data_IF_261393666430
#
_entry.id   IF_261393666430
#
_cell.length_a   1.000
_cell.length_b   1.000
_cell.length_c   1.000
_cell.angle_alpha   90.00
_cell.angle_beta   90.00
_cell.angle_gamma   90.00
#
_symmetry.space_group_name_H-M   'P 1'
#
loop_
_entity.id
_entity.type
_entity.pdbx_description
1 polymer ?
#
# COMPACT_ATOMS: atom_id res chain seq x y z
N UNK A 1 -22.05 8.18 -14.81
CA UNK A 1 -22.35 10.01 -14.93
C UNK A 1 -23.13 9.94 -13.58
N UNK A 2 -22.68 10.81 -12.71
CA UNK A 2 -23.31 10.99 -11.33
C UNK A 2 -24.12 12.95 -11.18
N UNK A 3 -24.90 13.12 -10.65
CA UNK A 3 -25.99 14.09 -10.44
C UNK A 3 -25.18 14.79 -9.19
N UNK A 4 -25.02 16.13 -8.88
CA UNK A 4 -24.90 17.40 -8.51
C UNK A 4 -26.48 17.32 -7.38
N UNK A 5 -26.25 18.25 -6.52
CA UNK A 5 -27.67 18.75 -6.04
C UNK A 5 -28.64 19.87 -6.74
N UNK A 6 -27.54 20.35 -7.80
CA UNK A 6 -28.01 21.41 -9.18
C UNK A 6 -28.83 20.88 -10.09
N UNK A 7 -28.77 19.41 -10.22
CA UNK A 7 -29.08 18.41 -11.15
C UNK A 7 -27.95 18.33 -12.29
N UNK A 8 -26.87 19.01 -12.37
CA UNK A 8 -25.77 18.92 -13.20
C UNK A 8 -25.51 17.61 -13.53
N UNK A 9 -25.19 17.23 -14.38
CA UNK A 9 -24.02 15.48 -14.49
C UNK A 9 -22.82 16.06 -14.73
N UNK A 10 -21.85 14.72 -13.65
CA UNK A 10 -20.26 15.23 -13.33
C UNK A 10 -20.11 14.07 -14.28
N UNK A 11 -19.23 13.89 -15.66
CA UNK A 11 -18.44 12.66 -16.13
C UNK A 11 -17.77 12.01 -14.94
N UNK A 12 -17.75 10.69 -14.68
CA UNK A 12 -16.38 10.05 -14.35
C UNK A 12 -15.56 9.97 -15.29
N UNK A 13 -14.36 10.22 -15.14
CA UNK A 13 -13.25 10.20 -16.48
C UNK A 13 -11.93 9.69 -15.63
N UNK A 14 -11.14 9.25 -16.32
CA UNK A 14 -10.00 8.42 -16.22
C UNK A 14 -9.35 9.36 -15.03
N UNK A 15 -9.22 10.58 -14.61
CA UNK A 15 -8.44 11.54 -13.88
C UNK A 15 -9.23 11.39 -12.25
N UNK A 16 -10.24 12.02 -12.29
CA UNK A 16 -10.65 12.44 -11.85
C UNK A 16 -12.25 11.34 -10.52
N UNK A 17 -12.70 10.49 -11.39
CA UNK A 17 -13.86 9.84 -11.59
C UNK A 17 -13.61 8.73 -10.39
N UNK A 18 -12.85 8.40 -10.04
CA UNK A 18 -12.58 7.30 -8.88
C UNK A 18 -12.17 8.48 -7.47
N UNK A 19 -12.00 9.41 -7.28
CA UNK A 19 -11.69 10.16 -6.48
C UNK A 19 -13.29 10.68 -5.83
N UNK A 20 -13.96 11.47 -6.92
CA UNK A 20 -15.28 11.53 -6.46
C UNK A 20 -16.04 10.33 -6.09
N UNK A 21 -15.92 9.63 -6.42
CA UNK A 21 -16.65 8.14 -5.95
C UNK A 21 -16.63 7.84 -5.13
N UNK A 22 -14.79 7.98 -4.26
CA UNK A 22 -14.92 7.75 -3.34
C UNK A 22 -15.33 8.70 -2.04
N UNK A 23 -15.41 10.02 -2.62
CA UNK A 23 -16.20 11.07 -1.56
C UNK A 23 -17.62 10.45 -1.27
N UNK A 24 -18.05 9.63 -2.48
CA UNK A 24 -19.39 9.57 -2.47
C UNK A 24 -19.81 8.51 -1.79
N UNK A 25 -18.94 6.76 -1.59
CA UNK A 25 -18.81 6.05 -1.48
C UNK A 25 -19.07 5.82 0.40
N UNK A 26 -17.83 6.44 0.73
CA UNK A 26 -17.07 6.72 2.09
C UNK A 26 -18.10 7.16 2.81
N UNK A 27 -19.02 8.27 2.93
CA UNK A 27 -19.09 9.35 2.13
C UNK A 27 -18.53 10.43 2.70
N UNK A 28 -17.51 11.35 2.41
CA UNK A 28 -16.97 12.68 3.11
C UNK A 28 -17.77 13.43 2.75
N UNK A 29 -17.27 15.31 3.56
CA UNK A 29 -18.10 16.32 3.02
C UNK A 29 -18.33 16.66 1.91
N UNK A 30 -17.30 16.34 1.08
CA UNK A 30 -17.10 16.45 -0.38
C UNK A 30 -17.90 15.74 -1.28
N UNK A 31 -19.00 14.82 -0.73
CA UNK A 31 -19.36 14.33 -1.25
C UNK A 31 -20.95 15.20 -2.10
N UNK A 32 -20.39 15.44 -4.02
CA UNK A 32 -21.44 15.77 -4.32
C UNK A 32 -22.91 16.05 -4.45
N UNK A 33 -23.04 15.28 -3.96
CA UNK A 33 -24.64 14.77 -3.33
C UNK A 33 -25.20 13.92 -2.80
N UNK A 34 -24.64 14.42 -1.21
CA UNK A 34 -25.56 13.67 -0.20
C UNK A 34 -26.59 12.67 0.28
N UNK A 35 -27.58 14.15 -0.62
CA UNK A 35 -28.80 13.30 -0.46
C UNK A 35 -29.42 12.25 -1.02
N UNK A 36 -28.96 12.36 -2.27
CA UNK A 36 -28.81 11.25 -3.56
C UNK A 36 -28.24 9.61 -3.34
N UNK A 37 -27.09 9.71 -2.56
CA UNK A 37 -25.73 8.60 -2.72
C UNK A 37 -26.01 8.68 -1.07
N UNK A 38 -25.90 8.95 -0.25
CA UNK A 38 -25.96 8.89 1.33
C UNK A 38 -24.61 8.92 1.88
N UNK A 39 -24.39 7.46 2.68
CA UNK A 39 -23.13 7.15 3.10
C UNK A 39 -22.91 5.73 3.48
N UNK A 40 -23.25 5.00 2.01
CA UNK A 40 -22.79 3.71 2.45
C UNK A 40 -22.06 2.88 2.91
N UNK A 41 -20.80 2.99 2.60
CA UNK A 41 -19.58 2.64 3.70
C UNK A 41 -19.57 2.77 4.78
N UNK A 42 -20.14 4.33 6.11
CA UNK A 42 -19.71 4.35 7.00
C UNK A 42 -21.36 3.69 7.48
N UNK A 43 -22.28 3.72 6.57
CA UNK A 43 -23.55 2.97 7.42
C UNK A 43 -23.45 1.40 7.34
N UNK A 44 -22.63 0.84 6.32
CA UNK A 44 -22.28 -0.63 6.63
C UNK A 44 -21.32 -0.68 8.02
N UNK A 45 -20.88 -0.25 8.51
CA UNK A 45 -20.05 -0.22 9.64
C UNK A 45 -20.97 -0.15 10.59
N UNK A 46 -22.09 0.93 11.17
CA UNK A 46 -23.02 1.06 11.53
C UNK A 46 -23.79 0.06 12.05
N UNK A 47 -24.46 -0.50 10.59
CA UNK A 47 -25.59 -1.73 10.83
C UNK A 47 -24.53 -2.80 11.60
N UNK A 48 -22.91 -2.91 11.47
CA UNK A 48 -22.38 -4.05 11.96
C UNK A 48 -22.54 -4.06 13.20
N UNK A 49 -21.70 -2.94 13.52
CA UNK A 49 -21.40 -2.76 14.89
C UNK A 49 -22.61 -2.71 16.21
N UNK A 50 -24.07 -2.65 15.59
CA UNK A 50 -24.90 -1.99 16.48
C UNK A 50 -25.50 -3.24 15.69
N UNK A 51 -25.78 -4.60 15.42
CA UNK A 51 -26.62 -5.44 15.24
C UNK A 51 -26.91 -6.35 16.48
N UNK A 52 -26.00 -6.21 17.35
CA UNK A 52 -26.83 -6.68 18.36
C UNK A 52 -27.56 -6.37 19.38
N UNK A 53 -27.69 -4.97 18.65
CA UNK A 53 -28.53 -4.19 19.71
C UNK A 53 -29.37 -3.04 18.88
N UNK A 54 -29.70 -3.01 17.69
CA UNK A 54 -30.21 -2.37 17.00
C UNK A 54 -31.11 -0.86 17.07
N UNK A 55 -32.07 -1.51 18.42
CA UNK A 55 -33.21 -0.54 18.70
C UNK A 55 -32.70 -0.06 20.32
N UNK A 56 -31.14 -0.51 20.67
CA UNK A 56 -31.29 0.82 22.12
C UNK A 56 -31.70 -0.21 23.24
N UNK A 57 -32.09 -1.32 23.22
CA UNK A 57 -33.37 -1.94 23.97
C UNK A 57 -32.56 -2.58 25.07
N UNK A 58 -31.32 -2.72 25.28
CA UNK A 58 -30.30 -3.35 26.28
C UNK A 58 -29.00 -2.43 26.81
N UNK A 59 -28.96 -1.50 25.89
CA UNK A 59 -28.59 -0.01 26.35
C UNK A 59 -26.57 -0.91 26.40
N UNK A 60 -26.48 -1.72 25.00
CA UNK A 60 -25.23 -2.31 25.11
C UNK A 60 -24.49 -1.04 24.13
N UNK A 61 -23.07 -1.19 23.98
CA UNK A 61 -22.60 -0.41 23.06
C UNK A 61 -22.12 -0.63 21.96
N UNK A 62 -21.53 -0.13 20.48
CA UNK A 62 -20.85 -0.44 19.32
C UNK A 62 -20.19 -1.86 19.76
N UNK A 63 -20.07 -2.36 19.02
CA UNK A 63 -19.22 -4.13 18.88
C UNK A 63 -17.86 -2.93 18.07
N UNK A 64 -16.86 -3.96 17.52
CA UNK A 64 -15.54 -3.50 17.11
C UNK A 64 -15.29 -2.83 15.66
N UNK A 65 -16.38 -3.00 14.80
CA UNK A 65 -16.98 -2.60 13.85
C UNK A 65 -17.10 -0.55 13.83
N UNK A 66 -17.58 -0.46 14.92
CA UNK A 66 -17.88 0.86 15.51
C UNK A 66 -16.65 1.71 15.26
N UNK A 67 -15.67 1.52 15.65
CA UNK A 67 -14.31 2.04 15.96
C UNK A 67 -13.18 2.06 15.15
N UNK A 68 -12.61 2.96 14.60
CA UNK A 68 -11.70 2.93 13.32
C UNK A 68 -10.80 2.10 13.75
N UNK A 69 -10.00 2.52 14.65
CA UNK A 69 -8.92 1.70 15.37
C UNK A 69 -9.25 0.12 16.41
N UNK A 70 -10.45 -0.63 15.72
CA UNK A 70 -10.48 -2.02 16.02
C UNK A 70 -11.54 -2.75 15.08
N UNK A 71 -11.70 -1.75 13.96
CA UNK A 71 -12.45 -2.50 12.50
C UNK A 71 -12.12 -3.63 12.28
N UNK A 72 -10.61 -3.43 12.19
CA UNK A 72 -9.84 -4.16 10.82
C UNK A 72 -9.74 -5.60 11.94
N UNK A 73 -10.09 -5.73 13.32
CA UNK A 73 -10.40 -6.95 13.71
C UNK A 73 -10.78 -7.99 13.47
N UNK A 74 -11.88 -7.75 13.24
CA UNK A 74 -13.19 -8.02 12.77
C UNK A 74 -13.25 -8.48 11.56
N UNK A 75 -12.90 -10.15 11.03
CA UNK A 75 -13.03 -11.08 9.63
C UNK A 75 -14.40 -9.88 9.15
N UNK A 76 -15.33 -9.67 9.25
CA UNK A 76 -16.61 -9.62 8.23
C UNK A 76 -15.98 -7.93 7.99
N UNK A 77 -14.61 -6.90 8.54
CA UNK A 77 -14.40 -5.77 7.98
C UNK A 77 -13.88 -6.22 6.38
N UNK A 78 -13.15 -7.12 6.10
CA UNK A 78 -12.61 -7.19 4.84
C UNK A 78 -13.42 -7.99 3.90
N UNK A 79 -14.95 -8.59 4.34
CA UNK A 79 -16.22 -9.05 3.20
C UNK A 79 -16.45 -7.55 3.11
N UNK A 80 -16.88 -6.64 3.78
CA UNK A 80 -17.76 -5.60 3.71
C UNK A 80 -16.80 -4.82 3.03
N UNK A 81 -15.36 -4.53 3.27
CA UNK A 81 -14.34 -3.50 2.37
C UNK A 81 -14.21 -4.45 0.98
N UNK A 82 -14.45 -5.87 0.88
CA UNK A 82 -14.62 -6.01 -0.46
C UNK A 82 -15.87 -5.94 -1.04
N UNK A 83 -16.98 -6.00 -0.84
CA UNK A 83 -17.85 -5.35 -1.38
C UNK A 83 -18.08 -3.76 -1.71
N UNK A 84 -17.40 -2.93 -1.05
CA UNK A 84 -16.82 -1.65 -1.32
C UNK A 84 -15.92 -1.50 -2.17
N UNK A 85 -15.04 -2.62 -2.46
CA UNK A 85 -13.98 -2.26 -3.26
C UNK A 85 -14.81 -3.31 -4.82
N UNK A 86 -15.62 -3.94 -4.83
CA UNK A 86 -16.10 -4.45 -5.58
C UNK A 86 -16.92 -3.03 -6.31
N UNK A 87 -17.53 -2.37 -5.79
CA UNK A 87 -18.20 -0.76 -6.65
C UNK A 87 -17.24 -0.12 -7.14
N UNK A 88 -15.93 0.39 -6.52
CA UNK A 88 -14.78 0.88 -6.97
C UNK A 88 -14.32 0.12 -8.94
N UNK A 89 -13.82 -1.40 -8.23
CA UNK A 89 -13.59 -2.02 -9.40
C UNK A 89 -14.43 -2.06 -10.91
N UNK A 90 -15.97 -1.81 -10.46
CA UNK A 90 -17.05 -1.53 -11.52
C UNK A 90 -16.59 -0.47 -12.22
N UNK A 91 -16.05 0.98 -11.97
CA UNK A 91 -15.89 1.69 -12.67
C UNK A 91 -14.76 1.84 -12.71
N UNK A 92 -13.56 1.27 -12.61
CA UNK A 92 -12.34 0.93 -13.30
C UNK A 92 -12.38 0.18 -14.45
N UNK A 93 -13.03 -1.06 -14.30
CA UNK A 93 -13.03 -1.59 -15.40
C UNK A 93 -14.03 -1.48 -16.44
N UNK A 94 -14.18 0.03 -16.70
CA UNK A 94 -15.23 0.63 -17.70
C UNK A 94 -14.05 1.73 -18.28
N UNK A 95 -12.75 2.05 -17.77
CA UNK A 95 -11.98 2.43 -18.51
C UNK A 95 -11.11 1.76 -19.25
N UNK A 96 -10.40 2.24 -20.33
CA UNK A 96 -9.87 1.72 -21.44
C UNK A 96 -8.53 1.47 -20.77
N UNK A 97 -7.77 0.10 -20.99
CA UNK A 97 -6.60 -0.50 -20.66
C UNK A 97 -5.29 0.85 -20.90
N UNK A 98 -4.58 0.62 -20.46
CA UNK A 98 -3.80 1.92 -20.70
C UNK A 98 -2.30 1.10 -21.80
N UNK A 99 -2.47 2.52 -22.85
CA UNK A 99 -1.62 1.89 -24.37
C UNK A 99 0.04 1.87 -24.03
N UNK A 100 0.76 0.96 -24.89
CA UNK A 100 1.89 1.15 -24.87
C UNK A 100 2.79 2.42 -24.67
N UNK A 101 2.40 3.54 -24.82
CA UNK A 101 2.32 4.76 -24.23
C UNK A 101 2.79 4.72 -23.27
N UNK A 102 1.19 5.27 -22.57
CA UNK A 102 1.06 5.84 -21.43
C UNK A 102 1.88 4.15 -20.52
N UNK A 103 2.38 3.27 -20.35
CA UNK A 103 3.37 2.15 -20.37
C UNK A 103 4.77 1.87 -20.14
N UNK A 104 4.80 2.57 -21.26
CA UNK A 104 6.74 2.56 -22.07
C UNK A 104 7.31 3.85 -21.59
N UNK A 105 8.67 3.58 -21.38
CA UNK A 105 9.99 4.45 -20.81
C UNK A 105 10.46 4.18 -22.34
N UNK A 106 10.96 4.85 -23.37
CA UNK A 106 11.75 4.72 -24.56
C UNK A 106 13.02 4.74 -24.26
N UNK A 107 13.93 3.64 -24.62
CA UNK A 107 15.07 3.45 -24.20
C UNK A 107 15.43 3.28 -22.89
N UNK A 108 14.64 3.16 -22.07
CA UNK A 108 14.70 1.78 -20.64
C UNK A 108 14.77 0.52 -21.42
N UNK A 109 15.65 0.09 -20.70
CA UNK A 109 14.99 -1.43 -20.58
C UNK A 109 15.44 -2.03 -19.37
N UNK A 110 14.08 -2.52 -17.82
CA UNK A 110 14.49 -3.14 -17.41
C UNK A 110 15.04 -4.82 -17.48
N UNK A 111 16.25 -5.12 -16.97
CA UNK A 111 16.85 -6.27 -17.41
C UNK A 111 16.44 -7.53 -16.39
N UNK A 112 16.13 -7.12 -15.36
CA UNK A 112 15.95 -7.88 -13.89
C UNK A 112 16.08 -7.46 -12.99
N UNK A 113 14.98 -7.82 -11.94
CA UNK A 113 14.84 -7.56 -10.42
C UNK A 113 15.23 -8.99 -9.84
N UNK A 114 15.90 -8.80 -8.76
CA UNK A 114 15.71 -9.51 -7.41
C UNK A 114 15.86 -9.41 -6.18
N UNK A 115 15.25 -10.08 -5.52
CA UNK A 115 15.73 -9.37 -3.78
C UNK A 115 16.34 -10.55 -3.11
N UNK A 116 17.09 -9.93 -2.17
CA UNK A 116 18.08 -10.47 -1.51
C UNK A 116 18.37 -10.13 0.02
N UNK A 117 18.10 -11.46 1.22
CA UNK A 117 18.44 -10.80 2.05
C UNK A 117 19.49 -10.34 2.75
N UNK A 118 19.93 -9.71 4.19
CA UNK A 118 21.22 -9.05 3.93
C UNK A 118 22.05 -9.76 4.89
N UNK A 119 22.08 -11.13 4.15
CA UNK A 119 23.60 -11.84 4.91
C UNK A 119 24.18 -12.77 3.86
N UNK A 120 25.61 -12.73 4.49
CA UNK A 120 26.35 -13.60 3.47
C UNK A 120 25.62 -14.82 2.61
N UNK A 121 25.76 -15.45 1.66
CA UNK A 121 25.16 -16.44 0.85
C UNK A 121 23.89 -17.01 1.08
N UNK A 122 22.98 -15.71 1.57
CA UNK A 122 21.22 -16.10 1.60
C UNK A 122 20.99 -16.35 -0.34
N UNK A 123 20.36 -17.06 -0.27
CA UNK A 123 19.63 -17.29 -1.99
C UNK A 123 19.32 -16.20 -2.20
N UNK A 124 18.99 -15.77 -3.58
CA UNK A 124 18.76 -14.84 -4.06
C UNK A 124 16.93 -15.18 -4.41
N UNK A 125 15.70 -13.99 -4.38
CA UNK A 125 14.46 -14.35 -4.39
C UNK A 125 14.00 -15.62 -3.48
N UNK A 126 14.39 -16.03 -1.92
CA UNK A 126 13.79 -16.18 -0.67
C UNK A 126 14.46 -15.55 0.32
N UNK A 127 12.82 -14.60 0.53
CA UNK A 127 12.78 -14.12 1.67
C UNK A 127 11.90 -14.81 3.34
N UNK A 128 12.11 -14.17 4.08
CA UNK A 128 11.90 -14.90 5.41
C UNK A 128 11.04 -14.20 6.06
N UNK A 129 9.92 -14.83 6.78
CA UNK A 129 9.30 -14.07 7.66
C UNK A 129 9.27 -15.02 9.35
N UNK A 130 9.01 -14.77 10.06
CA UNK A 130 8.73 -14.89 11.67
C UNK A 130 8.33 -14.17 12.64
N UNK A 131 8.25 -14.73 13.49
CA UNK A 131 7.45 -13.88 15.10
C UNK A 131 8.64 -13.11 15.82
N UNK A 132 8.16 -11.93 15.92
CA UNK A 132 8.74 -11.16 16.52
C UNK A 132 8.28 -10.93 18.78
N UNK A 133 8.89 -10.90 19.14
CA UNK A 133 8.33 -10.42 20.40
C UNK A 133 9.21 -9.52 20.86
N UNK A 134 7.99 -8.26 21.03
CA UNK A 134 8.28 -6.77 20.87
C UNK A 134 7.59 -6.60 22.61
N UNK A 135 8.29 -5.31 22.95
CA UNK A 135 7.21 -4.36 24.39
C UNK A 135 7.10 -3.22 24.18
N UNK A 136 6.19 -2.69 24.60
CA UNK A 136 5.55 -1.02 24.71
C UNK A 136 5.02 -0.94 26.00
N UNK A 137 5.31 0.48 26.50
CA UNK A 137 4.97 1.09 27.71
C UNK A 137 3.59 1.74 27.71
N UNK A 138 3.08 0.90 28.21
CA UNK A 138 1.61 1.33 28.36
C UNK A 138 1.24 2.73 29.25
N UNK A 139 2.01 3.31 30.04
CA UNK A 139 2.09 3.76 31.43
C UNK A 139 0.53 4.80 31.12
N UNK A 140 1.44 5.93 30.45
CA UNK A 140 0.62 7.30 29.77
C UNK A 140 -1.12 6.84 29.03
N UNK A 141 -1.43 6.15 28.98
CA UNK A 141 -2.76 5.27 28.50
C UNK A 141 -3.68 5.01 29.75
N UNK A 142 -2.89 4.62 30.93
CA UNK A 142 -3.71 4.05 32.32
C UNK A 142 -3.81 4.80 33.11
N UNK A 143 -5.22 5.16 32.86
CA UNK A 143 -5.69 5.95 34.53
C UNK A 143 -5.64 5.72 35.40
N UNK A 144 -5.23 6.24 36.52
CA UNK A 144 -5.26 5.54 38.11
C UNK A 144 -3.92 4.23 38.40
N UNK A 145 -3.33 3.91 37.12
CA UNK A 145 -2.36 3.15 37.17
C UNK A 145 -1.23 3.32 38.01
N UNK A 146 -0.47 2.32 38.32
CA UNK A 146 0.74 2.84 39.23
C UNK A 146 2.20 3.68 38.36
N UNK A 147 2.55 4.20 39.31
CA UNK A 147 3.56 5.09 38.95
C UNK A 147 5.24 4.29 38.16
N UNK A 148 5.27 4.75 36.90
CA UNK A 148 6.23 4.10 36.42
C UNK A 148 6.21 4.03 34.96
N UNK A 149 6.71 2.97 34.67
CA UNK A 149 6.59 1.82 33.19
C UNK A 149 5.64 1.39 33.63
N UNK A 150 4.67 0.75 32.30
CA UNK A 150 4.24 -0.19 32.30
C UNK A 150 3.98 -0.84 30.93
N UNK A 151 4.97 -1.86 31.33
CA UNK A 151 5.22 -2.42 30.05
C UNK A 151 4.55 -3.97 29.22
N UNK A 152 3.52 -4.10 28.18
CA UNK A 152 3.49 -4.84 28.06
C UNK A 152 4.06 -5.77 26.58
N UNK A 153 3.81 -7.03 26.73
CA UNK A 153 4.77 -7.44 25.90
C UNK A 153 4.02 -8.65 24.81
N UNK A 154 4.25 -8.10 23.80
CA UNK A 154 3.23 -9.18 22.31
C UNK A 154 4.09 -9.66 21.44
N UNK A 155 3.57 -10.51 21.04
CA UNK A 155 3.84 -11.29 19.68
C UNK A 155 3.49 -10.76 18.08
N UNK A 156 4.19 -10.23 17.19
CA UNK A 156 3.58 -10.06 15.90
C UNK A 156 4.56 -10.70 14.91
N UNK A 157 4.14 -10.64 13.59
CA UNK A 157 4.75 -10.89 12.19
C UNK A 157 6.20 -9.86 12.09
N UNK A 158 7.14 -10.33 11.48
CA UNK A 158 7.85 -9.66 11.14
C UNK A 158 8.85 -10.67 9.71
N UNK A 159 9.59 -9.77 9.29
CA UNK A 159 10.95 -10.19 7.78
C UNK A 159 11.96 -10.16 8.05
N UNK A 160 12.72 -10.88 7.72
CA UNK A 160 14.30 -10.62 7.57
C UNK A 160 14.73 -9.13 7.00
N UNK A 161 15.43 -8.34 7.25
CA UNK A 161 16.06 -7.00 6.45
C UNK A 161 16.27 -7.58 4.78
N UNK A 162 16.11 -6.91 3.92
CA UNK A 162 16.57 -7.39 2.36
C UNK A 162 17.00 -5.98 1.13
N UNK A 163 17.30 -6.47 0.10
CA UNK A 163 17.79 -5.26 -0.50
C UNK A 163 17.24 -6.09 -2.11
N UNK A 164 16.33 -5.03 -2.75
CA UNK A 164 16.43 -5.11 -3.71
C UNK A 164 17.64 -4.82 -5.10
N UNK A 165 17.91 -5.30 -6.07
CA UNK A 165 18.92 -5.28 -6.68
C UNK A 165 17.86 -4.93 -8.66
N UNK A 166 17.76 -4.01 -8.88
CA UNK A 166 17.25 -3.67 -10.45
C UNK A 166 18.24 -3.40 -11.23
N UNK A 167 18.66 -4.46 -12.26
CA UNK A 167 19.58 -4.24 -13.49
C UNK A 167 18.70 -3.12 -14.34
N UNK A 168 19.17 -2.36 -15.07
CA UNK A 168 18.16 -1.27 -15.75
C UNK A 168 19.74 -0.59 -16.98
N UNK A 169 19.13 -1.22 -18.56
CA UNK A 169 19.86 -0.37 -19.29
C UNK A 169 19.46 0.66 -19.71
N UNK A 170 20.08 2.09 -20.06
CA UNK A 170 19.61 3.78 -20.71
C UNK A 170 20.11 3.30 -22.21
N UNK A 171 19.28 3.19 -23.13
CA UNK A 171 20.11 3.07 -24.27
C UNK A 171 19.30 4.92 -25.19
N UNK A 172 19.31 5.68 -24.14
CA UNK A 172 19.09 6.95 -25.25
C UNK A 172 20.29 8.24 -25.14
N UNK A 173 21.05 7.50 -25.11
CA UNK A 173 22.35 8.62 -24.62
C UNK A 173 22.34 9.45 -24.02
N UNK A 174 21.14 9.71 -23.34
CA UNK A 174 21.57 10.77 -22.03
C UNK A 174 20.99 10.23 -20.87
N UNK A 175 21.28 11.14 -19.73
CA UNK A 175 20.82 10.63 -18.87
C UNK A 175 19.47 11.01 -18.61
N UNK A 176 18.23 9.97 -17.85
CA UNK A 176 16.60 9.77 -17.48
C UNK A 176 16.33 10.06 -16.35
N UNK A 177 15.11 11.06 -15.76
CA UNK A 177 15.06 10.24 -14.68
C UNK A 177 13.22 9.31 -14.87
N UNK A 178 13.11 8.22 -14.16
CA UNK A 178 12.21 7.62 -14.17
C UNK A 178 11.48 7.38 -12.34
N UNK A 179 10.33 6.63 -12.18
CA UNK A 179 10.06 6.12 -10.70
C UNK A 179 9.83 4.67 -10.84
N UNK A 180 10.78 4.07 -10.05
CA UNK A 180 10.43 2.74 -10.00
C UNK A 180 9.66 2.49 -9.23
N UNK A 181 8.89 1.24 -9.67
CA UNK A 181 7.73 1.02 -8.85
C UNK A 181 7.70 -0.87 -8.97
N UNK A 182 7.48 -1.32 -7.54
CA UNK A 182 7.83 -2.66 -7.32
C UNK A 182 6.10 -2.95 -6.81
N UNK A 183 5.82 -4.07 -7.08
CA UNK A 183 4.52 -4.79 -6.68
C UNK A 183 5.31 -6.30 -6.49
N UNK A 184 3.77 -6.86 -5.26
CA UNK A 184 3.96 -8.39 -5.54
C UNK A 184 2.69 -9.06 -5.06
N UNK A 185 2.52 -10.57 -5.82
CA UNK A 185 1.40 -10.59 -5.97
C UNK A 185 1.53 -12.29 -6.04
N UNK A 186 0.39 -13.16 -5.17
CA UNK A 186 0.59 -14.61 -5.33
C UNK A 186 0.72 -15.13 -7.01
N UNK A 187 0.90 -16.00 -7.05
CA UNK A 187 1.36 -16.55 -8.59
C UNK A 187 -0.31 -17.51 -8.47
N UNK A 188 -0.62 -18.79 -7.20
CA UNK A 188 -1.53 -19.57 -7.68
C UNK A 188 -2.58 -19.28 -6.19
N UNK A 189 -3.92 -19.55 -6.55
CA UNK A 189 -5.18 -19.93 -5.67
C UNK A 189 -4.86 -20.80 -4.52
N UNK A 190 -5.68 -20.91 -3.24
CA UNK A 190 -6.01 -21.49 -2.34
C UNK A 190 -5.44 -22.62 -2.63
N UNK A 191 -5.81 -23.57 -3.96
CA UNK A 191 -5.74 -24.81 -4.37
C UNK A 191 -4.63 -25.20 -4.97
N UNK A 192 -3.37 -23.86 -4.80
CA UNK A 192 -2.68 -24.05 -5.63
C UNK A 192 -2.51 -24.25 -7.00
N UNK A 193 -3.98 -23.89 -7.64
CA UNK A 193 -3.79 -23.62 -9.25
C UNK A 193 -3.61 -22.07 -9.63
N UNK A 194 -2.81 -21.96 -10.64
CA UNK A 194 -1.72 -20.64 -11.28
C UNK A 194 -3.13 -19.65 -11.72
N UNK A 195 -3.56 -18.27 -11.24
CA UNK A 195 -4.23 -17.66 -11.22
C UNK A 195 -4.20 -17.01 -12.32
N UNK A 196 -5.38 -16.59 -13.14
CA UNK A 196 -5.13 -16.08 -14.89
C UNK A 196 -4.84 -14.33 -14.22
N UNK A 197 -3.66 -13.70 -14.83
CA UNK A 197 -3.32 -12.67 -15.33
C UNK A 197 -4.11 -11.68 -14.95
N UNK A 198 -5.54 -11.64 -15.05
CA UNK A 198 -6.54 -10.36 -15.05
C UNK A 198 -6.76 -10.61 -13.59
N UNK A 199 -6.82 -11.86 -12.69
CA UNK A 199 -7.26 -12.27 -11.51
C UNK A 199 -6.36 -11.41 -10.91
N UNK A 200 -5.14 -12.34 -11.02
CA UNK A 200 -3.68 -11.56 -10.07
C UNK A 200 -3.46 -10.45 -10.06
N UNK A 201 -3.65 -9.25 -11.42
CA UNK A 201 -3.47 -8.13 -11.03
C UNK A 201 -4.05 -7.44 -10.20
N UNK A 202 -5.22 -7.83 -9.71
CA UNK A 202 -5.90 -7.22 -8.62
C UNK A 202 -5.71 -7.88 -7.04
N UNK A 203 -4.66 -8.19 -7.22
CA UNK A 203 -4.09 -9.02 -5.85
C UNK A 203 -2.53 -8.70 -6.09
N UNK A 204 -1.97 -7.44 -6.71
CA UNK A 204 -0.55 -6.85 -6.96
C UNK A 204 -1.14 -5.93 -5.57
N UNK A 205 0.29 -6.15 -4.15
CA UNK A 205 0.14 -5.13 -2.99
C UNK A 205 1.66 -4.30 -3.80
N UNK A 206 1.08 -2.73 -3.79
CA UNK A 206 2.80 -2.21 -3.63
C UNK A 206 3.54 -2.60 -2.50
N UNK A 207 5.27 -2.89 -3.14
CA UNK A 207 5.86 -2.86 -2.11
C UNK A 207 7.14 -1.56 -2.13
N UNK A 208 6.93 -0.92 -3.03
CA UNK A 208 7.69 0.34 -2.73
C UNK A 208 7.61 1.13 -4.07
N UNK A 209 7.53 2.61 -3.83
CA UNK A 209 8.14 3.26 -5.11
C UNK A 209 8.66 5.04 -5.06
N UNK A 210 9.43 4.79 -5.81
CA UNK A 210 11.14 5.78 -5.59
C UNK A 210 11.35 6.24 -6.81
N UNK A 211 12.00 7.58 -7.02
CA UNK A 211 12.83 7.99 -8.11
C UNK A 211 14.05 7.69 -8.60
N UNK A 212 14.29 7.41 -9.92
CA UNK A 212 15.90 6.92 -9.85
C UNK A 212 16.05 7.77 -10.83
N UNK A 213 18.06 7.99 -11.26
CA UNK A 213 18.28 8.53 -12.16
C UNK A 213 19.26 7.58 -12.49
N UNK A 214 18.87 7.27 -13.83
CA UNK A 214 19.43 6.34 -14.78
C UNK A 214 20.29 7.26 -15.66
N UNK A 215 21.57 6.75 -15.90
CA UNK A 215 22.88 7.37 -16.62
C UNK A 215 22.98 6.54 -18.08
N UNK A 216 23.19 7.02 -19.34
CA UNK A 216 23.50 6.26 -20.19
C UNK A 216 24.11 4.82 -20.01
N UNK A 217 23.86 3.39 -20.49
CA UNK A 217 24.70 2.47 -20.20
C UNK A 217 23.53 1.57 -19.67
N UNK A 218 24.68 0.76 -18.59
CA UNK A 218 24.23 -0.43 -17.86
C UNK A 218 23.84 0.56 -16.06
N UNK A 219 23.18 0.28 -15.27
CA UNK A 219 22.89 0.73 -14.17
C UNK A 219 22.37 -0.17 -12.89
N UNK A 220 22.54 -0.06 -12.10
CA UNK A 220 22.67 -1.35 -10.92
C UNK A 220 21.67 -0.36 -9.29
N UNK A 221 20.57 -0.64 -9.25
CA UNK A 221 20.02 0.25 -8.46
C UNK A 221 19.74 -0.91 -7.37
N UNK A 222 20.13 -0.10 -5.79
CA UNK A 222 20.03 -1.22 -4.94
C UNK A 222 19.14 -0.21 -4.07
N UNK A 223 17.57 -1.01 -3.29
CA UNK A 223 16.66 -0.15 -2.47
C UNK A 223 16.93 -1.25 -1.45
N UNK A 224 17.64 -0.92 -0.05
CA UNK A 224 16.73 -1.45 0.95
C UNK A 224 14.82 -1.63 1.48
N UNK A 225 14.86 -2.79 1.66
CA UNK A 225 13.19 -3.11 2.49
C UNK A 225 12.63 -1.71 3.56
N UNK A 226 13.78 -1.61 4.25
CA UNK A 226 13.54 -0.07 5.19
C UNK A 226 13.27 1.40 4.46
N UNK A 227 13.56 1.22 3.48
CA UNK A 227 13.08 2.36 2.72
C UNK A 227 12.18 2.51 1.92
N UNK A 228 11.04 1.48 1.93
CA UNK A 228 9.75 1.03 1.28
C UNK A 228 9.25 2.62 1.59
N UNK A 229 8.82 3.38 0.30
CA UNK A 229 7.15 4.34 0.69
C UNK A 229 6.16 3.72 1.09
N UNK A 230 5.64 2.15 1.65
CA UNK A 230 5.18 1.90 1.93
C UNK A 230 4.55 2.21 3.15
N UNK A 231 5.92 2.26 4.04
CA UNK A 231 5.77 1.50 5.88
C UNK A 231 6.72 2.49 6.46
N UNK A 232 6.30 2.72 7.90
CA UNK A 232 6.89 3.07 8.50
C UNK A 232 7.90 2.32 9.66
N UNK A 233 8.87 2.81 10.17
CA UNK A 233 9.54 1.79 11.19
C UNK A 233 8.54 1.74 12.36
N UNK A 234 9.37 1.05 13.33
CA UNK A 234 8.21 0.18 14.61
C UNK A 234 8.38 1.65 15.04
N UNK A 235 9.18 2.26 15.66
CA UNK A 235 9.58 3.46 16.45
C UNK A 235 8.09 4.41 16.38
N UNK A 236 8.25 4.44 15.15
CA UNK A 236 7.07 5.58 14.56
C UNK A 236 5.26 4.97 15.18
N UNK A 237 5.47 3.68 14.77
CA UNK A 237 4.12 2.92 15.31
C UNK A 237 3.45 2.81 16.74
N UNK A 238 4.79 2.25 17.34
CA UNK A 238 5.07 2.10 19.01
C UNK A 238 5.57 2.78 19.62
N UNK A 239 5.94 4.19 19.55
CA UNK A 239 6.74 5.72 19.99
C UNK A 239 6.02 6.02 21.16
N UNK A 240 6.82 5.64 21.73
CA UNK A 240 6.19 6.37 23.64
C UNK A 240 5.87 7.38 23.66
N UNK A 241 4.46 7.67 24.25
CA UNK A 241 3.53 8.34 24.69
C UNK A 241 3.92 8.55 26.12
N UNK A 242 3.80 10.82 26.38
CA UNK A 242 3.94 11.13 27.65
C UNK A 242 4.16 12.50 27.36
N UNK A 243 4.38 13.05 28.36
CA UNK A 243 4.16 14.85 29.10
C UNK A 243 5.25 15.06 28.46
N UNK A 244 6.69 14.97 28.33
CA UNK A 244 7.26 15.33 27.44
C UNK A 244 7.55 15.27 26.05
N UNK A 245 6.71 14.32 25.08
CA UNK A 245 6.53 13.62 23.85
C UNK A 245 5.13 14.09 23.47
N UNK A 246 4.29 14.73 24.43
CA UNK A 246 2.84 15.37 23.56
C UNK A 246 2.92 16.90 23.39
N UNK A 247 2.54 16.87 21.74
CA UNK A 247 2.36 18.01 21.00
C UNK A 247 2.10 19.09 22.08
N UNK A 248 2.42 19.97 22.30
CA UNK A 248 1.67 21.31 22.88
C UNK A 248 0.73 22.33 22.08
N UNK A 249 1.05 22.32 20.75
CA UNK A 249 0.33 23.10 19.62
C UNK A 249 -0.59 22.23 19.11
N UNK A 250 -1.52 22.67 18.34
CA UNK A 250 -2.03 21.98 17.47
C UNK A 250 -1.67 21.36 16.28
N UNK A 251 -0.73 22.47 15.64
CA UNK A 251 0.05 22.25 14.39
C UNK A 251 1.39 20.60 14.66
N UNK A 252 1.38 21.18 15.50
CA UNK A 252 2.64 19.65 16.20
C UNK A 252 2.09 18.56 16.51
N UNK A 253 0.93 18.84 17.12
CA UNK A 253 0.21 17.51 17.23
C UNK A 253 -0.46 16.64 15.96
N UNK A 254 -0.67 17.66 14.63
CA UNK A 254 -1.04 17.56 13.51
C UNK A 254 -0.05 16.51 12.72
N UNK A 255 1.03 17.33 13.14
CA UNK A 255 2.24 16.40 12.59
C UNK A 255 2.97 15.05 13.18
N UNK A 256 2.70 15.01 14.41
CA UNK A 256 2.34 14.23 15.22
C UNK A 256 1.64 12.62 14.83
N UNK A 257 0.84 13.57 14.64
CA UNK A 257 -0.47 12.34 14.13
C UNK A 257 0.11 12.12 12.51
N UNK A 258 0.32 12.87 11.97
CA UNK A 258 0.72 12.31 9.92
C UNK A 258 1.80 11.54 10.26
N UNK A 259 2.53 11.50 10.98
CA UNK A 259 4.24 10.85 11.83
C UNK A 259 3.57 9.25 12.08
N UNK A 260 2.15 9.32 12.42
CA UNK A 260 1.63 8.05 12.86
C UNK A 260 1.01 6.96 11.41
N UNK A 261 0.76 7.58 10.66
CA UNK A 261 -0.19 7.30 8.69
C UNK A 261 1.15 6.39 8.69
N UNK A 262 1.19 5.00 7.78
CA UNK A 262 1.38 4.03 6.78
C UNK A 262 1.62 2.98 7.67
N UNK A 263 1.81 2.20 6.79
CA UNK A 263 1.56 0.59 7.01
C UNK A 263 2.64 -0.01 7.80
N UNK A 264 3.00 -0.49 9.25
CA UNK A 264 3.72 -1.36 9.75
C UNK A 264 5.07 -1.96 9.16
N UNK A 265 6.24 -1.55 9.18
CA UNK A 265 7.43 -2.05 8.35
C UNK A 265 7.52 -3.52 8.23
N UNK A 266 7.20 -4.52 9.99
CA UNK A 266 7.27 -5.82 10.22
C UNK A 266 5.84 -6.24 9.56
N UNK A 267 4.64 -5.75 8.75
CA UNK A 267 3.71 -5.67 7.95
C UNK A 267 4.25 -6.24 6.44
N UNK A 268 5.67 -5.51 6.17
CA UNK A 268 5.72 -5.54 4.29
C UNK A 268 5.79 -6.67 3.87
N UNK A 269 5.76 -7.62 4.03
CA UNK A 269 5.75 -8.80 3.73
C UNK A 269 4.70 -9.48 4.14
N UNK A 270 3.77 -10.15 2.67
CA UNK A 270 3.12 -11.38 3.48
C UNK A 270 3.66 -11.92 4.56
N UNK A 271 2.75 -13.00 5.44
CA UNK A 271 3.24 -14.29 5.71
C UNK A 271 3.89 -15.33 5.61
N UNK A 272 3.58 -15.51 4.34
CA UNK A 272 3.73 -16.99 3.92
C UNK A 272 3.40 -18.31 4.36
N UNK A 273 4.32 -19.24 4.64
CA UNK A 273 4.29 -20.60 4.43
C UNK A 273 5.54 -21.22 5.34
N UNK A 274 5.38 -22.51 5.81
CA UNK A 274 6.72 -23.00 5.79
C UNK A 274 7.52 -23.69 4.92
N UNK A 275 6.42 -24.31 4.12
CA UNK A 275 7.28 -24.92 2.43
C UNK A 275 7.54 -23.74 1.78
N UNK A 276 7.25 -22.72 1.54
CA UNK A 276 7.62 -21.56 0.91
C UNK A 276 6.27 -21.43 0.22
N UNK A 277 5.57 -19.97 -0.03
CA UNK A 277 4.35 -19.69 -1.14
C UNK A 277 5.33 -18.79 -2.29
N UNK A 278 4.91 -19.52 -3.61
CA UNK A 278 5.95 -18.62 -4.42
C UNK A 278 4.73 -17.46 -4.66
N UNK A 279 5.46 -16.13 -5.24
CA UNK A 279 4.92 -14.66 -5.59
C UNK A 279 5.57 -14.64 -6.86
N UNK A 280 4.87 -13.22 -7.45
CA UNK A 280 5.60 -12.84 -8.68
C UNK A 280 5.99 -11.36 -8.01
N UNK A 281 7.49 -11.38 -8.15
CA UNK A 281 7.89 -10.12 -7.94
C UNK A 281 8.22 -9.08 -9.12
N UNK A 282 7.18 -7.88 -9.07
CA UNK A 282 7.38 -7.45 -10.57
C UNK A 282 8.06 -5.56 -9.98
N UNK A 283 8.67 -5.22 -11.30
CA UNK A 283 8.88 -4.22 -11.25
C UNK A 283 8.79 -3.28 -12.33
N UNK A 284 8.53 -1.84 -12.57
CA UNK A 284 8.21 -1.18 -13.60
C UNK A 284 8.91 0.13 -13.62
N UNK A 285 10.09 0.53 -14.02
CA UNK A 285 10.59 2.09 -14.51
C UNK A 285 9.38 2.92 -15.26
N UNK A 286 8.87 4.18 -14.36
CA UNK A 286 8.04 4.73 -15.67
C UNK A 286 8.71 6.39 -15.87
N UNK A 287 8.72 6.93 -16.80
CA UNK A 287 9.17 7.94 -17.45
C UNK A 287 8.74 9.14 -15.99
N UNK A 288 9.31 9.72 -15.44
CA UNK A 288 9.44 10.40 -14.14
C UNK A 288 8.49 12.06 -14.86
N UNK A 289 8.38 12.33 -16.23
CA UNK A 289 7.89 13.69 -16.65
C UNK A 289 6.02 13.53 -16.47
N UNK A 290 5.92 12.56 -16.59
CA UNK A 290 4.71 11.89 -17.01
C UNK A 290 4.07 11.62 -15.61
N UNK A 291 4.46 11.44 -14.86
CA UNK A 291 4.25 10.92 -13.07
C UNK A 291 4.80 11.88 -12.43
N UNK A 292 5.36 13.15 -12.43
CA UNK A 292 5.81 14.41 -11.63
C UNK A 292 4.62 14.80 -11.42
N UNK A 293 4.34 15.87 -10.15
CA UNK A 293 3.60 16.76 -9.80
C UNK A 293 4.35 18.20 -9.70
N UNK A 294 5.33 18.33 -10.37
CA UNK A 294 6.43 19.51 -9.99
C UNK A 294 6.67 19.65 -8.69
N UNK A 295 6.64 18.46 -7.96
CA UNK A 295 7.16 18.66 -6.28
C UNK A 295 8.21 17.82 -6.26
N UNK A 296 9.16 18.48 -5.69
CA UNK A 296 10.12 17.79 -4.99
C UNK A 296 10.45 17.35 -3.57
N UNK A 297 10.58 16.30 -2.81
CA UNK A 297 10.51 16.29 -1.55
C UNK A 297 11.79 15.03 -1.42
N UNK A 298 12.49 15.22 0.28
CA UNK A 298 12.69 13.81 0.80
C UNK A 298 11.86 13.02 1.51
N UNK A 299 12.51 11.98 0.84
CA UNK A 299 11.57 10.66 1.84
C UNK A 299 11.86 10.75 2.71
N UNK A 300 13.48 10.98 3.83
CA UNK A 300 13.56 11.23 4.96
C UNK A 300 13.42 12.47 6.00
N UNK A 301 12.51 13.39 5.23
CA UNK A 301 12.44 14.86 6.36
C UNK A 301 10.62 14.68 6.29
N UNK A 302 10.37 15.20 7.30
CA UNK A 302 8.70 15.43 7.41
C UNK A 302 7.49 14.40 7.33
N UNK A 303 8.27 12.88 8.01
CA UNK A 303 7.55 12.17 7.56
C UNK A 303 7.18 11.32 6.05
N UNK A 304 7.55 12.02 5.04
CA UNK A 304 7.67 11.54 3.97
C UNK A 304 7.30 10.50 3.21
N UNK A 305 8.28 9.14 3.90
CA UNK A 305 8.68 7.94 3.91
C UNK A 305 7.72 7.27 3.62
N UNK A 306 6.30 7.11 4.04
CA UNK A 306 5.03 6.74 4.27
C UNK A 306 3.97 6.89 3.08
N UNK A 307 4.35 7.39 2.05
CA UNK A 307 3.70 8.34 0.92
C UNK A 307 3.07 7.91 0.25
N UNK A 308 3.19 6.21 -0.27
CA UNK A 308 2.07 5.53 -0.61
C UNK A 308 1.20 5.47 -0.26
N UNK A 309 0.57 5.22 1.02
CA UNK A 309 -0.90 5.31 1.35
C UNK A 309 -1.17 6.80 1.48
N UNK A 310 -0.17 6.99 2.56
CA UNK A 310 -0.44 8.39 3.07
C UNK A 310 -0.51 9.74 2.69
N UNK A 311 0.16 9.73 1.71
CA UNK A 311 0.80 10.84 0.88
C UNK A 311 1.28 11.71 1.76
N UNK A 312 1.42 13.01 0.85
CA UNK A 312 2.59 13.68 1.97
C UNK A 312 1.97 14.99 2.51
N UNK A 313 2.17 15.02 4.06
CA UNK A 313 1.27 16.49 4.37
C UNK A 313 1.45 17.62 3.91
N UNK A 314 0.14 18.06 3.99
CA UNK A 314 0.04 19.30 3.26
C UNK A 314 0.47 19.66 1.72
N UNK A 315 0.33 18.72 0.84
CA UNK A 315 0.98 18.47 -0.42
C UNK A 315 0.05 17.52 -1.30
N UNK A 316 0.56 17.73 -2.82
CA UNK A 316 -0.05 16.97 -3.25
C UNK A 316 0.33 15.68 -3.66
N UNK A 317 -0.36 14.60 -3.61
CA UNK A 317 0.24 13.37 -3.73
C UNK A 317 1.19 13.07 -5.04
N UNK A 318 2.42 12.60 -4.44
CA UNK A 318 3.75 13.13 -5.33
C UNK A 318 3.72 12.34 -6.59
N UNK A 319 2.34 11.83 -7.15
CA UNK A 319 2.50 10.51 -8.38
C UNK A 319 1.22 10.97 -9.12
N UNK A 320 1.65 11.49 -10.49
CA UNK A 320 0.04 12.05 -10.97
C UNK A 320 -0.78 10.24 -11.46
N UNK A 321 -0.10 9.46 -11.34
CA UNK A 321 -0.44 8.23 -11.90
C UNK A 321 -1.71 8.08 -10.92
N UNK A 322 -2.65 7.35 -11.51
CA UNK A 322 -3.41 6.56 -10.48
C UNK A 322 -3.37 5.83 -9.28
N UNK A 323 -3.53 5.21 -8.05
CA UNK A 323 -2.74 4.70 -6.96
C UNK A 323 -3.08 3.77 -7.46
N UNK A 324 -2.22 2.31 -7.80
CA UNK A 324 -2.28 1.11 -8.14
C UNK A 324 -1.50 1.30 -9.68
N UNK A 325 -1.26 1.76 -10.35
CA UNK A 325 -0.34 1.90 -11.47
C UNK A 325 0.85 1.26 -11.29
N UNK A 326 0.68 -0.14 -12.29
CA UNK A 326 -0.04 0.04 -13.64
C UNK A 326 -1.13 -1.16 -13.86
N UNK A 327 -1.69 -1.63 -12.44
CA UNK A 327 -2.38 -2.64 -12.11
C UNK A 327 -3.72 -2.53 -12.10
N UNK A 328 -4.36 -0.85 -11.80
CA UNK A 328 -5.79 -0.37 -11.39
C UNK A 328 -6.71 -0.94 -12.61
N UNK A 329 -5.72 -0.61 -13.92
CA UNK A 329 -7.17 -1.07 -14.74
C UNK A 329 -6.64 -2.59 -15.44
N UNK A 330 -7.75 -3.08 -16.52
CA UNK A 330 -8.17 -4.09 -17.45
C UNK A 330 -6.80 -4.27 -17.97
N UNK A 331 -6.24 -5.27 -18.68
CA UNK A 331 -5.57 -5.12 -19.56
C UNK A 331 -6.43 -5.97 -20.99
N UNK A 332 -5.59 -5.38 -22.18
CA UNK A 332 -6.75 -5.88 -23.53
C UNK A 332 -6.28 -7.22 -23.58
N UNK A 333 -7.76 -7.88 -23.95
CA UNK A 333 -8.34 -9.17 -23.90
C UNK A 333 -6.99 -10.09 -24.62
N UNK A 334 -6.37 -9.45 -25.61
CA UNK A 334 -4.73 -10.22 -26.24
C UNK A 334 -3.64 -10.38 -25.22
N UNK A 335 -4.19 -9.84 -23.57
CA UNK A 335 -3.04 -9.93 -22.82
C UNK A 335 -3.47 -10.85 -21.58
N UNK A 336 -3.10 -11.42 -21.94
CA UNK A 336 -3.72 -13.03 -20.81
C UNK A 336 -2.86 -13.60 -19.86
N UNK A 337 -1.00 -13.12 -19.87
CA UNK A 337 -0.14 -13.33 -18.99
C UNK A 337 0.75 -11.91 -18.66
N UNK A 338 1.20 -11.91 -17.20
CA UNK A 338 2.05 -11.23 -17.01
C UNK A 338 3.20 -11.27 -18.18
N UNK A 339 3.71 -12.50 -18.71
CA UNK A 339 4.70 -11.93 -19.68
C UNK A 339 4.46 -11.19 -20.94
N UNK A 340 3.07 -11.73 -21.45
CA UNK A 340 2.60 -10.74 -22.42
C UNK A 340 2.72 -9.26 -21.92
N UNK A 341 2.25 -8.96 -20.81
CA UNK A 341 1.98 -7.53 -20.37
C UNK A 341 3.51 -7.03 -20.36
N UNK A 342 4.30 -7.88 -19.93
CA UNK A 342 5.89 -7.25 -19.69
C UNK A 342 6.66 -7.10 -21.10
N UNK A 343 6.01 -7.59 -22.17
CA UNK A 343 6.28 -7.86 -23.65
C UNK A 343 5.98 -6.96 -24.10
N UNK A 344 5.11 -6.12 -23.84
CA UNK A 344 4.57 -4.71 -24.50
C UNK A 344 5.31 -3.55 -24.17
N UNK A 345 6.49 -3.33 -22.91
CA UNK A 345 7.49 -2.40 -23.10
C UNK A 345 8.47 -2.67 -22.19
N UNK A 346 10.09 -2.47 -22.75
CA UNK A 346 11.06 -3.02 -21.99
C UNK A 346 11.38 -2.14 -20.84
N UNK A 347 10.51 -1.32 -19.93
CA UNK A 347 10.71 -1.10 -18.70
C UNK A 347 10.11 -1.75 -18.16
N UNK A 348 9.74 -2.90 -17.75
CA UNK A 348 9.03 -3.91 -16.78
C UNK A 348 10.05 -5.06 -16.93
N UNK A 349 9.87 -5.74 -15.33
CA UNK A 349 10.61 -6.90 -15.56
C UNK A 349 9.74 -7.72 -14.49
N UNK A 350 9.68 -9.37 -14.13
CA UNK A 350 9.29 -9.64 -13.19
C UNK A 350 10.65 -10.75 -12.52
N UNK A 351 10.65 -11.62 -11.50
CA UNK A 351 10.80 -12.70 -10.76
C UNK A 351 10.09 -13.51 -10.35
N UNK A 352 10.49 -14.99 -9.72
CA UNK A 352 9.55 -15.68 -9.13
C UNK A 352 10.15 -15.36 -7.65
N UNK A 353 9.33 -14.87 -6.58
CA UNK A 353 9.98 -15.05 -5.33
C UNK A 353 9.17 -15.91 -4.57
N UNK A 354 10.24 -16.34 -3.41
CA UNK A 354 9.53 -17.47 -2.76
C UNK A 354 9.59 -16.62 -1.23
N UNK A 355 8.52 -16.57 -0.23
CA UNK A 355 8.39 -16.77 1.32
C UNK A 355 8.20 -17.31 2.21
N UNK A 356 9.05 -17.32 2.58
CA UNK A 356 8.82 -18.58 3.99
C UNK A 356 8.82 -18.09 5.16
N UNK A 357 7.64 -19.03 5.86
CA UNK A 357 7.48 -18.46 7.24
C UNK A 357 8.05 -19.49 8.41
N UNK A 358 8.90 -18.81 9.32
CA UNK A 358 9.88 -19.88 9.94
C UNK A 358 9.31 -19.44 11.51
N UNK A 359 8.11 -20.89 11.63
CA UNK A 359 7.39 -20.44 13.58
C UNK A 359 8.51 -20.29 14.64
N UNK A 360 9.21 -19.37 14.68
CA UNK A 360 10.33 -19.11 15.56
C UNK A 360 9.94 -17.46 15.85
N UNK A 361 9.96 -17.66 17.41
CA UNK A 361 10.15 -16.24 18.18
C UNK A 361 11.07 -15.61 18.41
N UNK A 362 11.71 -14.88 17.99
CA UNK A 362 12.70 -13.62 18.26
C UNK A 362 12.47 -12.17 18.84
N UNK A 363 13.68 -12.33 20.39
CA UNK A 363 13.21 -11.00 20.59
C UNK A 363 13.89 -9.75 19.72
N UNK A 364 13.10 -8.55 20.08
CA UNK A 364 13.60 -7.69 19.35
C UNK A 364 14.49 -6.88 20.50
N UNK A 365 15.33 -6.74 20.38
CA UNK A 365 17.02 -6.23 20.47
C UNK A 365 16.57 -5.04 20.77
#
# INVERSE_FOLDING_TARGET
>A
MYFQTTGKNIPLDDVKGIDILGDIVEASTLTVNRKLYGSLHNFGHDILAYIHDPEYRYLEDFGVMGDVTTAMRDPVFYRWHSNIDGIFRKFVETLEPYTTRQLGFAGIRVNSINARINRPNAPANVLLTYWQKSQVDLAAGLDFGPRGNVFASFTHLQHAPFTYEIKVTNSSGSPKRGTARIFLAPKVDERGTNLKFNEQRTLYIEMDKFGVNLRPGENTITRKSEQSTVTTPYERTFRRIGSAQTPATAKDLEAFRFCGCGWPNHMLLPKGAPEGVQFELYVMISDYTDDSVNLEFDENVDCSDAHSFCGLRDKKYPDKRPMGFPFDRRTPASIATLGQFIGTNTNMASNSLTIRFTNTVIART
#
